data_IF_045761180747
#
_entry.id   IF_045761180747
#
_cell.length_a   1.000
_cell.length_b   1.000
_cell.length_c   1.000
_cell.angle_alpha   90.00
_cell.angle_beta   90.00
_cell.angle_gamma   90.00
#
_symmetry.space_group_name_H-M   'P 1'
#
loop_
_entity.id
_entity.type
_entity.pdbx_description
1 polymer ?
#
# COMPACT_ATOMS: atom_id res chain seq x y z
N UNK A 1 -0.67 36.02 24.64
CA UNK A 1 0.34 35.15 23.86
C UNK A 1 -0.77 34.54 23.06
N UNK A 2 -0.63 35.00 21.71
CA UNK A 2 -1.78 34.73 20.74
C UNK A 2 -1.62 33.18 20.27
N UNK A 3 -2.75 32.77 20.42
CA UNK A 3 -2.78 31.02 20.03
C UNK A 3 -2.74 31.14 18.54
N UNK A 4 -1.20 30.10 18.47
CA UNK A 4 -0.83 30.07 17.04
C UNK A 4 -1.85 29.03 16.21
N UNK A 5 -2.46 29.95 15.19
CA UNK A 5 -3.15 29.12 14.32
C UNK A 5 -2.61 28.09 13.62
N UNK A 6 -3.29 26.73 13.98
CA UNK A 6 -2.85 25.55 13.84
C UNK A 6 -3.52 25.45 12.26
N UNK A 7 -2.22 25.04 11.80
CA UNK A 7 -2.39 24.61 10.05
C UNK A 7 -2.92 24.04 9.66
N UNK A 8 -4.03 24.68 8.92
CA UNK A 8 -5.25 23.51 8.15
C UNK A 8 -4.31 21.93 7.31
N UNK A 9 -4.81 21.19 7.53
CA UNK A 9 -4.69 19.80 7.51
C UNK A 9 -5.33 19.64 5.97
N UNK A 10 -5.17 19.04 4.65
CA UNK A 10 -6.01 18.76 4.15
C UNK A 10 -7.09 17.65 4.43
N UNK A 11 -7.92 17.74 3.67
CA UNK A 11 -9.13 16.73 4.23
C UNK A 11 -8.76 15.38 4.19
N UNK A 12 -8.02 14.88 3.07
CA UNK A 12 -7.32 13.47 2.92
C UNK A 12 -6.28 13.22 4.00
N UNK A 13 -5.63 14.28 4.52
CA UNK A 13 -4.68 14.17 6.01
C UNK A 13 -5.40 14.08 6.92
N UNK A 14 -6.85 14.32 7.28
CA UNK A 14 -7.27 14.02 8.14
C UNK A 14 -8.48 13.08 7.94
N UNK A 15 -8.73 12.94 7.38
CA UNK A 15 -9.32 11.38 6.72
C UNK A 15 -8.80 10.15 7.17
N UNK A 16 -7.17 10.19 6.51
CA UNK A 16 -6.09 8.90 7.02
C UNK A 16 -5.62 9.02 8.35
N UNK A 17 -5.79 9.84 9.00
CA UNK A 17 -5.99 9.49 10.91
C UNK A 17 -6.69 9.09 11.32
N UNK A 18 -7.90 9.24 10.85
CA UNK A 18 -9.59 8.75 11.58
C UNK A 18 -9.75 7.31 10.97
N UNK A 19 -9.13 7.28 9.52
CA UNK A 19 -9.36 5.77 9.50
C UNK A 19 -8.59 4.46 9.47
N UNK A 20 -7.18 5.30 10.04
CA UNK A 20 -6.06 4.32 11.17
C UNK A 20 -6.33 4.09 12.42
N UNK A 21 -6.70 4.82 13.08
CA UNK A 21 -7.39 5.01 14.51
C UNK A 21 -8.84 4.30 13.69
N UNK A 22 -9.38 3.71 13.12
CA UNK A 22 -10.06 3.04 12.85
C UNK A 22 -10.25 1.56 13.37
N UNK A 23 -8.91 0.79 12.37
CA UNK A 23 -8.63 -0.12 12.22
C UNK A 23 -6.87 -0.05 12.03
N UNK A 24 -6.26 -0.07 13.34
CA UNK A 24 -4.91 0.50 13.20
C UNK A 24 -4.40 -0.90 13.04
N UNK A 25 -4.42 -2.17 13.18
CA UNK A 25 -3.90 -3.32 12.97
C UNK A 25 -4.43 -4.03 11.58
N UNK A 26 -5.84 -3.65 10.81
CA UNK A 26 -5.84 -3.65 9.83
C UNK A 26 -5.23 -3.53 8.69
N UNK A 27 -4.98 -2.24 8.86
CA UNK A 27 -4.26 -1.31 8.09
C UNK A 27 -2.71 -1.48 8.04
N UNK A 28 -2.63 -2.31 8.98
CA UNK A 28 -0.92 -2.03 9.21
C UNK A 28 -0.22 -0.54 9.05
N UNK A 29 -0.29 0.49 8.94
CA UNK A 29 0.27 2.20 9.10
C UNK A 29 0.15 2.56 7.64
N UNK A 30 0.61 3.58 7.95
CA UNK A 30 0.97 4.49 7.01
C UNK A 30 2.65 4.91 6.73
N UNK A 31 2.76 5.51 5.84
CA UNK A 31 4.04 5.77 4.76
C UNK A 31 3.45 7.00 4.47
N UNK A 32 4.26 8.36 5.23
CA UNK A 32 4.36 9.39 5.64
C UNK A 32 5.40 10.56 5.38
N UNK A 33 4.99 11.28 4.19
CA UNK A 33 6.24 11.82 3.65
C UNK A 33 6.25 13.27 3.62
N UNK A 34 6.67 13.95 5.12
CA UNK A 34 7.04 15.14 5.66
C UNK A 34 8.60 15.37 6.11
N UNK A 35 9.05 16.78 6.06
CA UNK A 35 9.91 16.87 6.46
C UNK A 35 9.56 17.57 8.04
N UNK A 36 10.78 17.80 8.89
CA UNK A 36 10.48 18.48 10.56
C UNK A 36 9.63 19.72 10.35
N UNK A 37 8.04 19.48 10.81
CA UNK A 37 7.31 20.83 11.02
C UNK A 37 6.35 20.90 11.65
N UNK A 38 5.23 22.30 11.28
CA UNK A 38 4.26 22.13 11.83
C UNK A 38 3.17 21.20 11.29
N UNK A 39 3.14 21.11 10.28
CA UNK A 39 1.92 20.02 9.28
C UNK A 39 2.33 18.45 9.59
N UNK A 40 3.47 18.04 9.89
CA UNK A 40 3.76 17.18 10.79
C UNK A 40 2.97 16.53 11.82
N UNK A 41 3.77 17.77 12.45
CA UNK A 41 3.47 17.81 14.10
C UNK A 41 2.02 17.80 14.25
N UNK A 42 1.12 18.93 13.93
CA UNK A 42 -0.34 18.92 14.03
C UNK A 42 -0.96 17.19 13.31
N UNK A 43 -0.46 16.56 12.71
CA UNK A 43 -0.92 15.68 11.76
C UNK A 43 -1.01 14.28 13.11
N UNK A 44 0.42 14.35 13.62
CA UNK A 44 0.88 13.22 14.43
C UNK A 44 0.10 13.48 15.65
N UNK A 45 -0.30 14.31 16.30
CA UNK A 45 -1.34 15.14 17.54
C UNK A 45 -3.02 14.95 17.02
N UNK A 46 -2.83 14.89 15.80
CA UNK A 46 -4.19 14.57 15.13
C UNK A 46 -4.40 12.90 15.70
N UNK A 47 -3.78 12.28 15.13
CA UNK A 47 -3.48 10.41 15.07
C UNK A 47 -3.75 10.40 16.41
N UNK A 48 -2.63 11.26 17.29
CA UNK A 48 -2.81 10.64 18.72
C UNK A 48 -4.15 11.10 19.55
N UNK A 49 -4.92 11.98 19.34
CA UNK A 49 -6.08 12.58 19.87
C UNK A 49 -6.96 11.23 19.62
N UNK A 50 -7.12 10.79 18.31
CA UNK A 50 -7.99 9.58 17.91
C UNK A 50 -7.64 8.56 18.53
N UNK A 51 -6.43 8.13 18.95
CA UNK A 51 -6.08 7.13 19.07
C UNK A 51 -6.90 6.61 20.74
N UNK A 52 -7.08 5.38 21.29
CA UNK A 52 -7.24 5.05 22.31
C UNK A 52 -6.66 5.91 23.49
N UNK A 53 -7.13 6.53 24.37
CA UNK A 53 -6.89 6.84 25.69
C UNK A 53 -5.65 6.09 25.84
N UNK A 54 -4.55 6.60 26.24
CA UNK A 54 -3.32 5.51 27.33
C UNK A 54 -2.92 4.51 26.59
N UNK A 55 -2.81 4.50 24.70
CA UNK A 55 -2.38 3.77 23.89
C UNK A 55 -0.98 4.09 23.82
N UNK A 56 0.05 3.32 23.64
CA UNK A 56 1.43 3.33 23.98
C UNK A 56 1.99 3.69 22.56
N UNK A 57 2.79 5.18 22.64
CA UNK A 57 3.16 5.45 21.51
C UNK A 57 4.55 5.81 21.55
N UNK A 58 5.14 4.49 20.85
CA UNK A 58 6.64 4.05 20.89
C UNK A 58 7.47 5.02 19.55
N UNK A 59 8.71 5.38 19.80
CA UNK A 59 9.96 5.29 18.76
C UNK A 59 10.63 4.36 18.31
N UNK A 60 10.53 4.09 17.15
CA UNK A 60 11.53 2.81 17.21
C UNK A 60 13.06 3.63 16.40
N UNK A 61 13.99 3.34 17.27
CA UNK A 61 15.27 3.79 16.52
C UNK A 61 16.03 2.95 15.17
N UNK A 62 16.70 3.82 14.68
CA UNK A 62 16.61 3.33 13.40
C UNK A 62 18.13 2.14 13.39
N UNK A 63 18.74 1.72 14.69
CA UNK A 63 19.71 1.38 14.92
C UNK A 63 19.60 0.32 15.87
N UNK A 64 18.28 0.22 16.43
CA UNK A 64 17.89 -0.87 17.21
C UNK A 64 18.31 -1.99 16.67
N UNK A 65 19.02 -2.95 18.05
CA UNK A 65 19.19 -4.00 17.91
C UNK A 65 18.26 -4.86 17.96
N UNK A 66 18.05 -6.09 17.07
CA UNK A 66 17.18 -7.40 17.71
C UNK A 66 16.69 -7.44 19.23
N UNK A 67 17.41 -7.24 20.12
CA UNK A 67 17.28 -7.31 21.40
C UNK A 67 16.79 -6.44 22.19
N UNK A 68 16.66 -5.12 21.56
CA UNK A 68 16.29 -4.12 21.86
C UNK A 68 14.84 -4.03 21.47
N UNK A 69 14.37 -4.54 20.02
CA UNK A 69 13.15 -4.76 19.33
C UNK A 69 11.94 -5.72 19.84
N UNK A 70 12.70 -7.22 19.89
CA UNK A 70 12.35 -8.27 20.08
C UNK A 70 11.91 -8.56 21.74
N UNK A 71 13.42 -7.91 22.57
CA UNK A 71 13.29 -7.72 23.57
C UNK A 71 14.58 -10.09 23.71
N UNK A 72 14.79 -9.99 25.13
CA UNK A 72 15.60 -10.76 25.66
C UNK A 72 15.74 -11.39 26.87
N UNK A 73 16.82 -12.39 27.28
CA UNK A 73 16.94 -12.73 28.80
C UNK A 73 17.12 -11.38 29.58
N UNK A 74 16.28 -11.55 30.74
CA UNK A 74 16.68 -10.25 31.72
C UNK A 74 17.55 -10.81 32.53
N UNK A 75 18.94 -10.50 32.72
CA UNK A 75 19.97 -11.14 33.66
C UNK A 75 19.96 -11.38 35.01
N UNK A 76 19.41 -9.79 35.53
CA UNK A 76 19.60 -9.86 36.77
C UNK A 76 18.44 -10.41 37.31
N UNK A 77 17.18 -10.46 36.93
CA UNK A 77 16.14 -11.14 37.32
C UNK A 77 15.84 -12.89 36.92
N UNK A 78 16.60 -13.16 36.05
CA UNK A 78 17.24 -14.78 35.66
C UNK A 78 18.02 -15.27 36.82
N UNK A 79 19.20 -14.05 37.39
CA UNK A 79 19.72 -14.69 38.68
C UNK A 79 19.27 -14.74 39.82
N UNK A 80 18.25 -13.81 39.79
CA UNK A 80 17.88 -13.58 41.22
C UNK A 80 16.34 -14.64 41.18
N UNK A 81 15.96 -15.17 40.30
CA UNK A 81 14.58 -15.75 40.16
C UNK A 81 15.33 -17.47 39.62
N UNK A 82 16.45 -17.80 39.47
CA UNK A 82 16.87 -19.24 39.03
C UNK A 82 16.40 -19.86 37.98
N UNK A 83 15.81 -19.16 37.79
CA UNK A 83 14.89 -19.41 36.01
C UNK A 83 15.27 -18.18 34.81
N UNK A 84 15.07 -18.72 33.85
CA UNK A 84 15.07 -17.44 32.83
C UNK A 84 13.51 -16.35 32.61
N UNK A 85 14.11 -15.52 33.28
CA UNK A 85 12.94 -14.08 33.05
C UNK A 85 13.22 -13.45 31.73
N UNK A 86 11.80 -13.33 30.97
CA UNK A 86 11.87 -12.37 29.84
C UNK A 86 12.15 -11.02 30.00
N UNK A 87 12.70 -10.01 29.24
CA UNK A 87 12.78 -8.89 29.18
C UNK A 87 11.90 -8.60 28.06
N UNK A 88 10.88 -7.75 28.13
CA UNK A 88 10.03 -7.06 26.65
C UNK A 88 10.97 -6.77 26.23
N UNK A 89 11.10 -6.38 24.81
CA UNK A 89 11.39 -5.27 23.66
C UNK A 89 10.22 -4.33 23.35
N UNK A 90 11.05 -3.39 22.98
CA UNK A 90 10.15 -2.34 22.36
C UNK A 90 8.99 -2.77 21.52
N UNK A 91 8.58 -3.61 20.73
CA UNK A 91 7.67 -3.43 19.84
C UNK A 91 6.77 -4.41 21.06
N UNK A 92 6.90 -5.11 21.83
CA UNK A 92 5.64 -5.37 22.70
C UNK A 92 5.51 -4.29 23.92
N UNK A 93 5.91 -3.74 23.87
CA UNK A 93 5.78 -2.30 24.83
C UNK A 93 4.47 -1.68 23.79
N UNK A 94 4.60 -1.68 22.69
CA UNK A 94 3.83 -0.70 21.96
C UNK A 94 2.60 -1.44 21.44
N UNK A 95 2.33 -3.10 22.12
CA UNK A 95 1.32 -3.64 21.95
C UNK A 95 -0.48 -3.04 21.98
N UNK A 96 -0.81 -2.77 21.49
CA UNK A 96 -2.30 -1.79 21.33
C UNK A 96 -2.13 -0.35 20.56
N UNK A 97 -0.97 0.12 20.37
CA UNK A 97 -0.49 1.70 20.17
C UNK A 97 0.36 1.71 18.83
N UNK A 98 1.27 2.71 19.22
CA UNK A 98 1.07 3.56 17.69
C UNK A 98 3.20 3.32 17.71
N UNK A 99 3.82 2.25 16.69
CA UNK A 99 5.14 2.76 16.45
C UNK A 99 5.90 3.65 15.42
N UNK A 100 6.41 5.01 15.68
CA UNK A 100 6.69 5.55 15.07
C UNK A 100 8.69 5.53 14.64
N UNK A 101 8.02 5.39 12.95
CA UNK A 101 9.34 5.12 12.41
C UNK A 101 10.13 6.45 11.63
N UNK A 102 11.43 7.10 12.45
CA UNK A 102 11.81 8.09 11.98
C UNK A 102 12.53 8.18 10.64
N UNK A 103 12.93 8.73 9.85
CA UNK A 103 13.76 8.93 8.75
C UNK A 103 13.88 7.20 8.30
N UNK A 104 12.50 6.61 7.93
CA UNK A 104 12.19 5.18 7.71
C UNK A 104 12.68 5.10 6.19
N UNK A 105 13.53 5.97 5.16
CA UNK A 105 13.46 6.01 3.84
C UNK A 105 15.22 5.63 4.50
N UNK A 106 15.74 5.29 5.18
CA UNK A 106 16.99 5.18 5.96
C UNK A 106 16.99 3.49 6.90
N UNK A 107 15.90 2.89 7.20
CA UNK A 107 15.55 1.97 8.01
C UNK A 107 16.66 0.51 7.42
N UNK A 108 17.27 0.36 8.34
CA UNK A 108 17.88 -0.95 7.99
C UNK A 108 17.33 -2.32 7.57
N UNK A 109 17.40 -2.69 7.23
CA UNK A 109 16.99 -3.73 6.37
C UNK A 109 17.02 -5.11 7.97
N UNK A 110 17.50 -5.21 8.23
CA UNK A 110 16.96 -5.68 9.95
C UNK A 110 15.70 -5.39 10.01
N UNK A 111 15.87 -4.15 10.60
CA UNK A 111 14.85 -3.45 11.10
C UNK A 111 13.80 -3.64 10.59
N UNK A 112 13.50 -3.55 9.23
CA UNK A 112 12.25 -3.39 8.05
C UNK A 112 11.90 -4.64 8.34
N UNK A 113 12.97 -5.93 8.50
CA UNK A 113 12.49 -7.50 8.27
C UNK A 113 11.74 -7.58 9.51
N UNK A 114 12.10 -7.15 10.72
CA UNK A 114 11.46 -7.76 12.07
C UNK A 114 10.43 -6.97 12.30
N UNK A 115 10.06 -5.69 11.60
CA UNK A 115 8.63 -4.93 12.06
C UNK A 115 7.60 -5.73 10.40
N UNK A 116 8.25 -6.02 9.36
CA UNK A 116 7.27 -6.13 8.52
C UNK A 116 6.82 -8.16 8.93
N UNK A 117 7.73 -8.64 9.80
CA UNK A 117 7.34 -10.11 10.43
C UNK A 117 5.94 -10.40 11.52
N UNK A 118 6.07 -8.94 12.22
CA UNK A 118 5.02 -8.54 13.24
C UNK A 118 3.96 -8.29 12.76
N UNK A 119 3.86 -7.03 11.75
CA UNK A 119 2.62 -6.73 10.93
C UNK A 119 2.33 -7.87 10.18
N UNK A 120 2.71 -9.02 10.09
CA UNK A 120 2.22 -9.97 8.79
C UNK A 120 1.75 -11.25 10.01
N UNK A 121 2.45 -11.28 10.77
CA UNK A 121 1.68 -12.39 11.81
C UNK A 121 1.23 -12.01 12.72
N UNK A 122 1.10 -10.45 13.61
CA UNK A 122 0.28 -9.95 14.59
C UNK A 122 0.74 -10.80 16.00
N UNK A 123 2.52 -11.28 15.98
CA UNK A 123 2.60 -11.91 17.02
C UNK A 123 4.43 -11.46 16.59
N UNK A 124 4.90 -11.27 18.02
CA UNK A 124 6.60 -11.74 18.27
C UNK A 124 6.63 -12.93 18.51
N UNK A 125 8.38 -13.22 17.97
CA UNK A 125 8.58 -14.94 17.93
C UNK A 125 10.22 -15.01 18.26
N UNK A 126 10.27 -15.07 19.74
CA UNK A 126 11.82 -14.78 20.10
C UNK A 126 11.97 -16.89 20.33
N UNK A 127 13.32 -17.03 19.85
CA UNK A 127 13.71 -18.03 19.76
C UNK A 127 15.55 -18.07 19.93
N UNK A 128 15.79 -17.67 21.30
CA UNK A 128 17.21 -17.42 21.52
C UNK A 128 17.21 -17.57 23.33
N UNK A 129 18.75 -17.90 23.35
CA UNK A 129 18.99 -17.65 24.37
C UNK A 129 18.10 -18.78 25.78
N UNK A 130 18.05 -19.84 25.29
CA UNK A 130 16.76 -20.80 25.83
C UNK A 130 15.92 -20.54 26.07
N UNK A 131 15.31 -19.30 25.48
CA UNK A 131 13.91 -18.79 25.56
C UNK A 131 13.16 -18.93 24.11
N UNK A 132 11.95 -19.56 24.38
CA UNK A 132 11.23 -19.57 23.04
C UNK A 132 9.58 -19.40 23.46
N UNK A 133 9.26 -17.87 22.95
CA UNK A 133 7.85 -17.97 23.30
C UNK A 133 7.28 -16.94 22.32
N UNK A 134 5.94 -17.15 22.08
CA UNK A 134 5.00 -16.40 21.29
C UNK A 134 4.35 -15.13 22.45
N UNK A 135 4.58 -13.71 21.33
CA UNK A 135 3.60 -12.91 22.36
C UNK A 135 2.78 -12.24 21.17
N UNK A 136 1.57 -12.69 21.19
CA UNK A 136 0.67 -11.73 20.47
C UNK A 136 1.22 -10.12 20.44
N UNK A 137 1.10 -9.65 19.15
CA UNK A 137 1.52 -7.58 19.30
C UNK A 137 0.89 -7.22 18.09
N UNK A 138 0.05 -6.00 18.35
CA UNK A 138 -0.23 -5.35 17.00
C UNK A 138 -0.18 -4.20 17.38
N UNK A 139 0.45 -3.11 16.27
CA UNK A 139 0.09 -1.78 16.55
C UNK A 139 0.08 -1.30 15.24
N UNK A 140 -0.32 0.08 14.90
CA UNK A 140 -0.38 1.06 13.99
C UNK A 140 1.53 1.18 13.42
N UNK A 141 1.89 1.50 12.61
CA UNK A 141 3.10 2.10 12.74
C UNK A 141 3.14 3.30 11.55
N UNK A 142 3.65 4.36 11.71
CA UNK A 142 3.92 5.64 10.93
C UNK A 142 5.13 5.54 11.04
N UNK A 143 5.77 5.45 9.40
CA UNK A 143 7.11 5.50 8.87
C UNK A 143 7.01 6.92 8.12
N UNK A 144 7.84 8.06 8.84
CA UNK A 144 8.08 9.18 8.48
C UNK A 144 9.37 8.96 7.84
N UNK A 145 8.91 9.87 6.49
CA UNK A 145 9.79 9.37 5.52
C UNK A 145 10.14 11.45 4.88
N UNK A 146 11.44 11.23 5.36
CA UNK A 146 11.71 12.97 5.61
C UNK A 146 12.95 13.07 4.50
N UNK A 147 12.44 13.08 3.41
CA UNK A 147 13.53 12.99 1.99
C UNK A 147 12.76 14.00 1.02
N UNK A 148 13.97 14.85 0.74
CA UNK A 148 13.33 16.20 -0.04
C UNK A 148 13.13 15.59 -1.39
N UNK A 149 12.35 16.31 -2.29
CA UNK A 149 11.46 16.02 -2.98
C UNK A 149 12.83 16.13 -4.63
N UNK A 150 13.47 16.22 -4.10
CA UNK A 150 14.73 16.81 -4.95
C UNK A 150 15.71 15.49 -5.11
N UNK A 151 15.62 14.55 -4.45
CA UNK A 151 16.44 13.68 -4.02
C UNK A 151 15.74 12.04 -5.24
N UNK A 152 16.12 12.39 -6.63
CA UNK A 152 16.91 11.44 -7.29
C UNK A 152 17.18 10.01 -7.20
N UNK A 153 17.32 9.54 -5.68
CA UNK A 153 18.54 8.64 -5.30
C UNK A 153 17.20 7.26 -5.15
N UNK A 154 17.19 6.65 -5.85
CA UNK A 154 16.64 5.49 -5.36
C UNK A 154 17.06 4.14 -3.81
N UNK A 155 17.78 4.82 -3.46
CA UNK A 155 17.97 4.47 -2.28
C UNK A 155 17.90 4.93 -0.99
N UNK A 156 17.31 6.23 -1.48
CA UNK A 156 16.76 6.71 -0.09
C UNK A 156 14.83 6.35 -0.18
N UNK A 157 14.52 5.17 -0.43
CA UNK A 157 13.34 4.93 -0.61
C UNK A 157 12.74 3.84 0.42
N UNK A 158 11.48 4.17 1.35
CA UNK A 158 11.21 3.38 2.22
C UNK A 158 11.33 1.73 1.93
N UNK A 159 12.19 0.84 2.29
CA UNK A 159 11.90 -0.49 2.38
C UNK A 159 10.74 -1.34 1.76
N UNK A 160 11.09 -1.56 0.40
CA UNK A 160 9.45 -2.46 -0.10
C UNK A 160 9.00 -3.35 1.03
N UNK A 161 9.81 -3.75 1.66
CA UNK A 161 9.13 -5.16 2.79
C UNK A 161 8.45 -4.12 3.77
N UNK A 162 8.23 -2.99 3.91
CA UNK A 162 7.47 -1.94 4.68
C UNK A 162 6.70 -1.49 4.02
N UNK A 163 6.81 -0.65 2.78
CA UNK A 163 5.54 -0.38 1.72
C UNK A 163 4.84 -1.30 1.47
N UNK A 164 5.19 -2.26 1.48
CA UNK A 164 3.82 -3.66 0.68
C UNK A 164 2.24 -3.64 1.83
N UNK A 165 3.35 -3.43 3.11
CA UNK A 165 2.22 -3.67 4.65
C UNK A 165 1.91 -2.27 5.19
N UNK A 166 2.18 -0.87 4.71
CA UNK A 166 1.23 0.15 5.05
C UNK A 166 0.23 0.68 4.16
N UNK A 167 -1.22 0.44 4.39
CA UNK A 167 -2.18 0.57 3.56
C UNK A 167 -2.21 2.02 2.74
N UNK A 168 -1.83 2.99 3.74
CA UNK A 168 -1.82 4.45 3.11
C UNK A 168 -0.69 5.27 3.24
N UNK A 169 -0.76 5.97 1.79
CA UNK A 169 0.27 6.73 1.68
C UNK A 169 -0.37 8.18 1.66
N UNK A 170 0.66 9.68 2.54
CA UNK A 170 0.15 10.85 2.50
C UNK A 170 1.59 11.31 2.58
N UNK A 171 1.40 12.60 1.30
CA UNK A 171 2.68 13.17 1.09
C UNK A 171 2.09 14.52 1.69
N UNK A 172 3.03 14.96 2.54
CA UNK A 172 2.50 16.47 2.66
C UNK A 172 3.54 17.47 2.82
N UNK A 173 4.51 16.98 1.73
CA UNK A 173 5.42 18.04 1.04
C UNK A 173 5.07 18.59 -0.17
N UNK A 174 3.58 18.82 -0.39
CA UNK A 174 3.42 19.26 -1.63
C UNK A 174 2.39 20.07 -0.85
N UNK A 175 1.80 20.11 -0.12
CA UNK A 175 0.89 21.14 0.83
C UNK A 175 1.70 22.63 0.95
N UNK A 176 1.50 23.35 -0.39
CA UNK A 176 2.08 24.84 -0.29
C UNK A 176 0.91 25.54 0.65
N UNK A 177 1.32 26.37 1.41
CA UNK A 177 0.88 27.07 2.30
C UNK A 177 0.19 27.81 0.88
N UNK A 178 -1.40 28.53 0.79
CA UNK A 178 -1.88 29.05 -0.30
C UNK A 178 -1.55 30.91 -0.13
N UNK A 179 -1.29 31.72 -1.34
CA UNK A 179 -0.91 33.23 -0.93
C UNK A 179 -1.72 33.81 0.46
N UNK A 180 -1.13 34.31 0.91
CA UNK A 180 -1.21 34.55 2.26
C UNK A 180 -2.64 35.66 2.04
N UNK A 181 -4.00 35.37 2.37
CA UNK A 181 -4.67 35.81 2.86
C UNK A 181 -6.03 35.13 1.68
N UNK A 182 -5.34 33.78 1.03
CA UNK A 182 -6.66 33.09 0.95
C UNK A 182 -6.67 31.96 2.01
N UNK A 183 -7.67 31.77 2.65
CA UNK A 183 -8.03 30.80 3.02
C UNK A 183 -8.37 29.45 2.59
N UNK A 184 -7.86 28.22 2.81
CA UNK A 184 -8.07 27.39 2.29
C UNK A 184 -9.55 26.86 2.14
N UNK A 185 -10.06 25.72 0.79
CA UNK A 185 -11.50 26.13 1.12
C UNK A 185 -11.97 25.25 2.24
N UNK A 186 -12.51 25.96 2.55
CA UNK A 186 -13.30 25.25 4.33
C UNK A 186 -14.49 24.35 3.94
N UNK A 187 -13.93 23.19 2.74
CA UNK A 187 -14.36 22.02 3.14
C UNK A 187 -13.80 21.63 4.45
N UNK A 188 -15.23 21.26 5.32
CA UNK A 188 -14.77 21.02 6.33
C UNK A 188 -13.92 19.29 6.66
N UNK A 189 -12.73 19.83 7.28
CA UNK A 189 -12.56 18.87 7.57
C UNK A 189 -13.30 17.95 8.60
N UNK A 190 -13.90 17.15 8.48
CA UNK A 190 -14.81 16.58 9.74
C UNK A 190 -13.55 16.23 10.47
N UNK A 191 -14.37 16.78 11.49
CA UNK A 191 -13.66 17.35 13.14
C UNK A 191 -14.09 16.27 14.25
N UNK A 192 -13.36 15.03 13.37
CA UNK A 192 -13.65 13.92 13.78
C UNK A 192 -13.20 13.51 15.18
N UNK A 193 -14.34 12.89 15.93
CA UNK A 193 -13.76 13.06 17.72
C UNK A 193 -13.21 11.80 17.78
N UNK A 194 -12.71 11.38 19.07
CA UNK A 194 -12.70 9.87 19.58
C UNK A 194 -13.35 9.30 19.85
N UNK A 195 -14.54 9.93 19.58
CA UNK A 195 -16.38 9.13 20.25
C UNK A 195 -16.43 8.47 18.81
N UNK A 196 -16.27 9.50 17.68
CA UNK A 196 -16.95 8.98 16.15
C UNK A 196 -16.03 7.80 15.72
N UNK A 197 -14.50 7.88 16.26
CA UNK A 197 -13.53 6.44 15.63
C UNK A 197 -14.11 5.40 16.93
N UNK A 198 -14.46 5.30 17.86
CA UNK A 198 -14.97 4.52 18.68
C UNK A 198 -16.01 3.54 18.45
N UNK A 199 -17.42 4.58 18.14
CA UNK A 199 -18.18 4.22 17.42
C UNK A 199 -18.04 3.56 16.12
N UNK A 200 -17.08 3.89 15.68
CA UNK A 200 -16.75 3.47 13.93
C UNK A 200 -16.05 2.02 14.12
N UNK A 201 -15.31 1.54 15.26
CA UNK A 201 -14.62 0.51 16.07
C UNK A 201 -15.74 -0.64 15.98
N UNK A 202 -16.86 -0.31 16.84
CA UNK A 202 -17.67 -0.93 17.24
C UNK A 202 -18.59 -1.71 16.03
N UNK A 203 -18.83 -0.69 14.68
CA UNK A 203 -19.41 -1.17 13.27
C UNK A 203 -18.68 -1.53 12.73
N UNK A 204 -17.70 -1.06 12.71
CA UNK A 204 -16.38 -1.81 11.70
C UNK A 204 -16.54 -3.60 11.35
N UNK A 205 -16.95 -4.45 12.65
CA UNK A 205 -16.80 -6.29 12.21
C UNK A 205 -18.01 -6.07 11.07
N UNK A 206 -19.32 -5.25 11.93
CA UNK A 206 -20.77 -5.60 10.75
C UNK A 206 -20.70 -4.82 9.40
N UNK A 207 -19.47 -4.22 8.99
CA UNK A 207 -19.72 -3.32 7.66
C UNK A 207 -19.90 -4.50 6.37
N UNK A 208 -20.84 -4.67 6.01
CA UNK A 208 -20.98 -6.20 4.85
C UNK A 208 -19.98 -4.68 3.32
N UNK A 209 -19.59 -5.47 2.15
CA UNK A 209 -18.66 -4.97 1.40
C UNK A 209 -20.22 -5.87 -0.07
N UNK A 210 -20.62 -5.35 -0.72
CA UNK A 210 -21.05 -5.28 -1.93
C UNK A 210 -19.83 -6.45 -3.29
N UNK A 211 -20.19 -7.34 -3.74
CA UNK A 211 -19.75 -7.88 -4.61
C UNK A 211 -19.16 -6.96 -5.64
N UNK A 212 -20.11 -5.97 -6.26
CA UNK A 212 -19.81 -4.89 -7.59
C UNK A 212 -18.49 -4.22 -6.50
N UNK A 213 -18.32 -3.79 -5.21
CA UNK A 213 -17.26 -2.68 -4.71
C UNK A 213 -16.43 -3.40 -4.83
N UNK A 214 -16.10 -4.97 -4.51
CA UNK A 214 -15.35 -5.32 -4.71
C UNK A 214 -14.44 -5.96 -6.38
N UNK A 215 -15.17 -5.88 -7.03
CA UNK A 215 -14.52 -6.17 -8.52
C UNK A 215 -14.37 -4.79 -9.17
N UNK A 216 -15.14 -3.77 -8.59
CA UNK A 216 -14.69 -2.78 -9.02
C UNK A 216 -13.16 -2.11 -8.64
N UNK A 217 -12.80 -2.75 -7.31
CA UNK A 217 -11.90 -2.22 -6.35
C UNK A 217 -10.28 -3.14 -7.24
N UNK A 218 -10.27 -4.45 -7.62
CA UNK A 218 -9.64 -5.18 -8.17
C UNK A 218 -9.05 -4.74 -9.62
N UNK A 219 -10.37 -4.59 -10.31
CA UNK A 219 -10.26 -4.13 -11.27
C UNK A 219 -9.65 -2.53 -12.10
N UNK A 220 -9.92 -2.26 -10.91
CA UNK A 220 -9.31 -0.37 -10.92
C UNK A 220 -7.80 -0.67 -10.13
N UNK A 221 -7.56 -1.65 -9.77
CA UNK A 221 -5.77 -2.06 -8.83
C UNK A 221 -5.20 -2.79 -10.38
N UNK A 222 -5.83 -3.48 -11.12
CA UNK A 222 -5.38 -3.97 -12.28
C UNK A 222 -5.38 -3.15 -13.82
N UNK A 223 -6.02 -1.85 -13.84
CA UNK A 223 -6.03 -0.99 -14.99
C UNK A 223 -4.87 -0.02 -14.65
N UNK A 224 -4.42 0.29 -13.76
CA UNK A 224 -3.57 1.06 -12.96
C UNK A 224 -2.47 0.27 -13.01
N UNK A 225 -2.11 -1.35 -13.11
CA UNK A 225 -1.09 -1.70 -12.81
C UNK A 225 -0.30 -2.10 -11.55
N UNK A 226 -1.35 -2.31 -10.47
CA UNK A 226 -0.63 -2.02 -9.24
C UNK A 226 -0.63 -3.76 -9.02
N UNK A 227 0.94 -4.25 -8.69
CA UNK A 227 1.50 -5.50 -8.86
C UNK A 227 0.90 -5.98 -7.66
N UNK A 228 0.41 -5.55 -6.62
CA UNK A 228 0.74 -6.28 -5.30
C UNK A 228 -0.18 -6.70 -4.85
N UNK A 229 -0.54 -7.99 -4.74
CA UNK A 229 -2.55 -8.23 -4.00
C UNK A 229 -2.73 -8.26 -3.15
N UNK A 230 -1.49 -7.86 -2.20
CA UNK A 230 -2.37 -6.86 -0.62
C UNK A 230 -2.81 -5.73 -1.01
N UNK A 231 -2.51 -4.52 -2.61
CA UNK A 231 -3.16 -3.72 -2.00
C UNK A 231 -5.04 -3.40 -2.39
N UNK A 232 -5.17 -4.61 -2.69
CA UNK A 232 -6.80 -4.60 -3.07
C UNK A 232 -7.41 -5.18 -1.80
N UNK A 233 -6.52 -5.58 -0.73
CA UNK A 233 -7.12 -6.38 0.22
C UNK A 233 -7.22 -5.14 1.18
N UNK A 234 -6.33 -4.13 1.29
CA UNK A 234 -6.07 -2.80 1.95
C UNK A 234 -6.88 -1.86 1.60
N UNK A 235 -7.08 -1.53 0.26
CA UNK A 235 -8.22 -1.04 -0.23
C UNK A 235 -9.48 -1.37 0.33
N UNK A 236 -10.30 -2.54 0.21
CA UNK A 236 -11.49 -3.30 0.99
C UNK A 236 -11.11 -2.64 2.33
N UNK A 237 -10.49 -3.14 2.88
CA UNK A 237 -10.25 -2.42 5.09
C UNK A 237 -10.46 -0.77 4.95
N UNK A 238 -9.66 0.06 4.22
CA UNK A 238 -9.97 1.29 4.05
C UNK A 238 -11.71 1.80 3.49
N UNK A 239 -12.38 1.16 2.62
CA UNK A 239 -13.65 1.22 2.05
C UNK A 239 -14.30 0.77 2.98
N UNK A 240 -14.36 -0.29 3.58
CA UNK A 240 -15.30 -0.86 5.45
C UNK A 240 -14.79 0.41 6.51
N UNK A 241 -13.47 0.72 6.61
CA UNK A 241 -13.55 1.72 7.68
C UNK A 241 -13.59 2.99 7.21
N UNK A 242 -13.77 3.26 6.24
CA UNK A 242 -14.54 4.64 5.95
C UNK A 242 -16.26 4.48 6.06
N UNK A 243 -16.66 3.24 5.69
CA UNK A 243 -18.52 2.93 5.57
C UNK A 243 -18.48 3.05 7.01
N UNK A 244 -17.73 2.13 8.31
CA UNK A 244 -17.76 2.51 9.58
C UNK A 244 -17.65 3.64 10.38
N UNK A 245 -16.73 4.71 9.53
CA UNK A 245 -16.40 5.94 9.91
C UNK A 245 -18.17 7.16 9.52
N UNK A 246 -18.39 6.84 8.07
CA UNK A 246 -19.33 7.40 8.17
C UNK A 246 -21.18 6.76 8.96
N UNK A 247 -20.70 5.59 9.30
CA UNK A 247 -22.00 5.09 9.39
C UNK A 247 -22.58 4.44 9.09
N UNK A 248 -22.52 4.12 7.52
CA UNK A 248 -22.89 3.09 7.01
C UNK A 248 -22.73 1.87 7.60
N UNK A 249 -23.48 0.51 6.95
CA UNK A 249 -23.59 -0.71 7.26
C UNK A 249 -22.87 -1.17 6.12
N UNK A 250 -23.02 -0.45 5.00
CA UNK A 250 -22.74 -1.21 3.80
C UNK A 250 -22.04 -0.09 3.10
N UNK A 251 -20.63 -1.05 2.30
CA UNK A 251 -19.73 -0.17 1.36
C UNK A 251 -20.54 0.32 0.84
N UNK A 252 -20.35 2.07 -0.19
CA UNK A 252 -20.90 2.76 -1.02
C UNK A 252 -19.54 2.86 -2.25
N UNK A 253 -20.03 3.05 -3.29
CA UNK A 253 -19.38 3.52 -4.08
C UNK A 253 -18.61 4.65 -3.48
N UNK A 254 -18.70 5.85 -2.96
CA UNK A 254 -18.27 6.83 -2.59
C UNK A 254 -16.97 5.84 -1.10
N UNK A 255 -16.88 4.82 -0.91
CA UNK A 255 -16.36 4.43 0.33
C UNK A 255 -14.97 3.94 -0.44
N UNK A 256 -15.81 3.10 -1.37
CA UNK A 256 -14.58 2.36 -2.90
C UNK A 256 -13.73 3.46 -3.42
N UNK A 257 -14.41 4.61 -3.61
CA UNK A 257 -13.51 5.54 -4.14
C UNK A 257 -12.75 6.56 -3.12
N UNK A 258 -12.39 6.43 -2.26
CA UNK A 258 -11.48 7.24 -1.19
C UNK A 258 -10.82 5.68 -1.05
N UNK A 259 -10.83 4.48 -0.96
CA UNK A 259 -10.39 3.34 -0.55
C UNK A 259 -9.21 3.66 -2.09
N UNK A 260 -9.88 3.39 -3.04
CA UNK A 260 -8.82 3.67 -4.41
C UNK A 260 -8.03 4.66 -4.73
N UNK A 261 -8.57 5.97 -4.29
CA UNK A 261 -7.66 7.22 -4.11
C UNK A 261 -6.21 7.09 -2.92
N UNK A 262 -6.57 6.76 -1.61
CA UNK A 262 -5.53 6.48 -0.73
C UNK A 262 -4.69 5.33 -1.13
N UNK A 263 -5.23 3.94 -1.48
CA UNK A 263 -4.55 2.57 -1.42
C UNK A 263 -3.93 2.46 -2.50
N UNK A 264 -4.46 2.74 -3.92
CA UNK A 264 -4.34 2.45 -5.02
C UNK A 264 -3.14 3.32 -5.73
N UNK A 265 -3.66 4.77 -5.59
CA UNK A 265 -3.15 5.83 -6.66
C UNK A 265 -1.56 5.74 -6.24
N UNK A 266 -0.40 5.68 -5.06
CA UNK A 266 0.55 5.85 -4.86
C UNK A 266 1.14 4.10 -5.66
N UNK A 267 0.31 3.25 -5.63
CA UNK A 267 0.93 2.32 -6.10
C UNK A 267 0.69 2.30 -7.66
N UNK A 268 0.16 2.60 -8.47
CA UNK A 268 -0.19 2.86 -9.66
C UNK A 268 1.43 2.46 -10.82
N UNK A 269 1.46 1.74 -11.51
CA UNK A 269 2.70 1.75 -12.38
C UNK A 269 1.97 1.71 -14.25
N UNK A 270 0.84 2.25 -14.07
CA UNK A 270 0.38 2.24 -15.56
C UNK A 270 -0.84 3.78 -15.53
N UNK A 271 -0.66 4.04 -16.55
CA UNK A 271 -1.93 5.39 -16.54
C UNK A 271 -2.64 4.41 -17.50
N UNK A 272 -4.09 3.88 -17.50
CA UNK A 272 -5.25 3.69 -18.05
C UNK A 272 -5.42 4.53 -19.33
N UNK A 273 -5.89 4.21 -20.79
CA UNK A 273 -6.00 4.91 -21.63
C UNK A 273 -7.16 5.85 -21.17
N UNK A 274 -7.34 7.28 -21.58
CA UNK A 274 -8.63 7.62 -21.86
C UNK A 274 -9.72 7.48 -22.32
N UNK A 275 -10.84 7.02 -21.48
CA UNK A 275 -12.34 6.25 -22.31
C UNK A 275 -12.24 7.87 -23.73
N UNK A 276 -11.90 6.89 -24.46
CA UNK A 276 -12.70 7.62 -25.99
C UNK A 276 -14.17 8.21 -25.67
N UNK A 277 -14.59 9.00 -25.53
CA UNK A 277 -16.47 9.15 -25.78
C UNK A 277 -16.29 8.40 -27.04
N UNK A 278 -17.42 7.51 -27.67
CA UNK A 278 -17.63 7.22 -29.09
C UNK A 278 -17.95 8.40 -29.58
N UNK A 279 -16.93 8.66 -30.87
CA UNK A 279 -17.54 9.89 -31.64
C UNK A 279 -18.64 9.20 -32.30
N UNK A 280 -19.98 9.96 -32.10
CA UNK A 280 -20.89 10.18 -32.87
C UNK A 280 -20.82 10.33 -34.45
N UNK A 281 -19.63 10.07 -35.27
CA UNK A 281 -19.61 10.90 -36.49
C UNK A 281 -19.60 9.78 -36.89
N UNK A 282 -19.65 8.63 -37.32
CA UNK A 282 -20.03 7.50 -38.47
C UNK A 282 -20.17 7.93 -39.45
N UNK A 283 -20.08 8.93 -40.54
CA UNK A 283 -20.46 9.07 -41.36
C UNK A 283 -20.25 7.44 -41.94
N UNK A 284 -21.16 6.84 -42.65
CA UNK A 284 -21.47 5.84 -43.24
C UNK A 284 -20.65 6.15 -44.77
N UNK A 285 -19.83 5.15 -45.22
CA UNK A 285 -19.27 5.38 -46.38
C UNK A 285 -20.44 4.51 -47.28
N UNK A 286 -21.18 6.16 -48.57
CA UNK A 286 -21.72 5.16 -49.42
C UNK A 286 -21.15 3.74 -50.23
N UNK A 287 -21.58 2.74 -50.71
CA UNK A 287 -21.06 1.30 -51.20
C UNK A 287 -21.30 2.06 -52.71
N UNK A 288 -20.34 2.31 -53.35
CA UNK A 288 -20.11 2.37 -54.71
C UNK A 288 -20.63 1.05 -55.33
N UNK A 289 -21.38 0.63 -55.97
CA UNK A 289 -21.56 -0.95 -56.64
C UNK A 289 -20.26 -1.06 -57.54
N UNK A 290 -19.71 -1.72 -57.44
CA UNK A 290 -18.75 -2.43 -58.70
C UNK A 290 -19.39 -3.69 -59.14
N UNK A 291 -19.49 -3.57 -60.69
CA UNK A 291 -19.73 -4.93 -61.05
C UNK A 291 -18.86 -6.28 -61.10
N UNK A 292 -19.61 -7.33 -61.31
CA UNK A 292 -19.46 -8.57 -61.32
C UNK A 292 -18.23 -9.26 -62.20
N UNK A 293 -17.07 -9.21 -61.89
CA UNK A 293 -16.17 -10.06 -62.38
C UNK A 293 -16.36 -11.64 -62.22
N UNK A 294 -16.75 -12.17 -63.67
CA UNK A 294 -16.62 -13.60 -63.97
C UNK A 294 -15.29 -14.38 -64.07
N UNK A 295 -15.26 -15.35 -62.93
CA UNK A 295 -14.12 -16.25 -63.28
C UNK A 295 -14.26 -17.86 -62.99
N UNK A 296 -14.63 -18.16 -64.14
CA UNK A 296 -14.73 -19.32 -64.18
C UNK A 296 -13.71 -20.49 -63.89
N UNK A 297 -13.62 -21.39 -63.00
CA UNK A 297 -12.64 -22.77 -62.95
C UNK A 297 -13.48 -23.92 -62.14
N UNK A 298 -13.19 -25.09 -62.57
CA UNK A 298 -13.69 -26.08 -62.75
C UNK A 298 -13.75 -26.72 -61.11
N UNK A 299 -14.40 -28.34 -60.80
CA UNK A 299 -15.27 -28.19 -59.58
C UNK A 299 -13.91 -29.74 -59.06
N UNK A 300 -13.70 -29.86 -58.27
CA UNK A 300 -12.79 -30.49 -57.51
C UNK A 300 -13.71 -31.08 -56.37
N UNK A 301 -13.57 -32.38 -56.31
CA UNK A 301 -14.33 -33.52 -55.45
C UNK A 301 -14.41 -33.12 -54.05
N UNK A 302 -16.04 -34.07 -53.89
CA UNK A 302 -16.46 -33.57 -52.44
C UNK A 302 -15.87 -35.20 -51.81
N UNK A 303 -15.59 -35.39 -50.49
CA UNK A 303 -15.56 -36.54 -49.73
C UNK A 303 -16.57 -35.70 -48.82
N UNK A 304 -17.63 -37.14 -48.27
CA UNK A 304 -18.53 -37.50 -47.45
C UNK A 304 -18.67 -36.67 -46.28
N UNK A 305 -19.94 -36.77 -45.49
CA UNK A 305 -19.94 -36.42 -44.19
C UNK A 305 -19.88 -37.38 -43.47
N UNK A 306 -19.16 -37.13 -42.34
CA UNK A 306 -18.99 -37.95 -40.62
C UNK A 306 -20.09 -37.07 -39.58
N UNK A 307 -20.81 -37.96 -39.08
CA UNK A 307 -21.67 -37.83 -37.99
C UNK A 307 -22.31 -36.92 -37.18
N UNK A 308 -22.98 -36.44 -36.85
CA UNK A 308 -23.62 -35.28 -35.87
C UNK A 308 -23.13 -35.39 -34.52
N UNK A 309 -22.38 -34.44 -33.93
CA UNK A 309 -22.28 -34.31 -32.82
C UNK A 309 -23.29 -33.23 -32.37
N UNK A 310 -23.61 -33.42 -31.08
CA UNK A 310 -25.02 -32.15 -30.33
C UNK A 310 -24.24 -31.33 -30.01
N UNK A 311 -25.23 -29.99 -30.46
CA UNK A 311 -24.99 -28.70 -30.44
C UNK A 311 -24.35 -28.13 -29.13
N UNK A 312 -22.95 -28.01 -29.45
CA UNK A 312 -22.77 -26.46 -28.29
C UNK A 312 -23.55 -25.20 -28.36
N UNK A 313 -24.68 -25.31 -27.97
CA UNK A 313 -25.30 -23.45 -27.21
C UNK A 313 -24.20 -22.88 -27.01
N UNK A 314 -23.92 -22.00 -27.72
CA UNK A 314 -23.54 -20.48 -28.33
C UNK A 314 -23.22 -20.24 -26.51
N UNK A 315 -21.60 -19.38 -26.48
CA UNK A 315 -20.98 -18.57 -25.53
C UNK A 315 -20.73 -17.46 -26.34
N UNK A 316 -22.17 -17.07 -26.59
CA UNK A 316 -21.82 -15.23 -27.38
C UNK A 316 -22.78 -14.69 -26.24
N UNK A 317 -22.18 -14.17 -25.04
CA UNK A 317 -22.66 -13.36 -24.30
C UNK A 317 -21.19 -13.43 -23.15
N UNK A 318 -19.85 -13.31 -23.92
CA UNK A 318 -18.77 -12.59 -23.31
C UNK A 318 -19.05 -11.14 -24.08
N UNK A 319 -18.90 -10.56 -22.06
CA UNK A 319 -19.05 -9.09 -22.16
C UNK A 319 -18.26 -8.30 -22.94
N UNK A 320 -18.08 -7.56 -23.43
CA UNK A 320 -17.10 -6.64 -24.48
C UNK A 320 -16.09 -6.10 -23.78
N UNK A 321 -14.76 -6.36 -23.69
CA UNK A 321 -13.28 -6.05 -22.61
C UNK A 321 -13.62 -4.93 -22.83
N UNK A 322 -14.13 -4.05 -23.49
CA UNK A 322 -14.07 -2.33 -23.87
C UNK A 322 -14.87 -1.53 -22.81
N UNK A 323 -16.06 -2.31 -22.78
CA UNK A 323 -17.09 -1.47 -21.41
C UNK A 323 -16.88 -1.67 -20.34
N UNK A 324 -15.97 -1.00 -19.76
CA UNK A 324 -15.90 -0.89 -17.81
C UNK A 324 -17.04 -0.44 -17.43
N UNK A 325 -17.43 -1.24 -16.48
CA UNK A 325 -19.07 -0.61 -15.48
C UNK A 325 -18.24 0.46 -14.85
N UNK A 326 -19.52 1.41 -14.71
CA UNK A 326 -19.84 2.69 -14.40
C UNK A 326 -19.26 3.38 -13.38
N UNK A 327 -19.12 2.40 -12.00
CA UNK A 327 -18.78 1.84 -10.73
C UNK A 327 -16.86 2.15 -10.53
N UNK A 328 -16.29 1.54 -11.83
CA UNK A 328 -14.70 1.07 -12.00
C UNK A 328 -14.37 2.43 -12.50
N UNK A 329 -15.00 2.71 -13.30
CA UNK A 329 -14.25 4.36 -14.23
C UNK A 329 -14.79 5.24 -13.03
N UNK A 330 -15.32 5.21 -12.25
CA UNK A 330 -15.27 6.19 -11.57
C UNK A 330 -14.01 6.38 -10.49
N UNK A 331 -14.13 4.78 -9.97
CA UNK A 331 -12.99 4.51 -9.35
C UNK A 331 -11.22 4.99 -9.78
N UNK A 332 -11.20 4.76 -11.01
CA UNK A 332 -10.41 4.83 -12.10
C UNK A 332 -10.37 6.53 -11.93
N UNK A 333 -10.98 6.87 -12.69
CA UNK A 333 -11.01 8.97 -12.13
C UNK A 333 -10.63 8.99 -11.10
N UNK A 334 -11.20 9.00 -9.91
CA UNK A 334 -10.88 9.19 -8.32
C UNK A 334 -9.00 9.42 -8.07
N UNK A 335 -8.83 7.82 -8.83
CA UNK A 335 -7.71 7.66 -8.59
C UNK A 335 -6.36 8.63 -9.65
N UNK A 336 -6.84 8.83 -10.64
CA UNK A 336 -5.98 9.83 -11.78
C UNK A 336 -6.19 11.18 -11.01
N UNK A 337 -7.77 11.63 -10.45
CA UNK A 337 -7.39 12.99 -9.64
C UNK A 337 -6.70 13.29 -8.24
N UNK A 338 -5.95 12.26 -7.68
CA UNK A 338 -4.87 12.63 -6.59
C UNK A 338 -3.30 12.33 -7.12
N UNK A 339 -3.01 11.92 -8.50
CA UNK A 339 -1.65 11.61 -9.29
C UNK A 339 -1.18 12.80 -9.38
N UNK A 340 -0.10 12.82 -8.91
CA UNK A 340 0.21 14.44 -9.07
C UNK A 340 0.64 14.71 -10.97
N UNK A 341 0.79 15.64 -11.76
CA UNK A 341 0.63 15.59 -12.72
C UNK A 341 1.88 15.30 -13.60
N UNK A 342 3.30 15.30 -12.78
CA UNK A 342 4.57 15.04 -13.16
C UNK A 342 4.47 13.46 -13.58
N UNK A 343 3.89 12.43 -11.89
CA UNK A 343 3.31 11.33 -12.26
C UNK A 343 2.38 10.66 -13.03
N UNK A 344 1.37 11.50 -13.53
CA UNK A 344 0.51 10.87 -14.48
C UNK A 344 1.26 11.32 -15.97
N UNK A 345 2.32 12.18 -16.33
CA UNK A 345 3.06 12.23 -17.43
C UNK A 345 4.03 11.17 -17.63
N UNK A 346 4.78 10.88 -16.62
CA UNK A 346 5.37 9.73 -16.25
C UNK A 346 4.96 8.75 -16.74
N UNK A 347 4.16 7.90 -16.02
CA UNK A 347 3.18 6.98 -16.42
C UNK A 347 2.38 6.58 -17.74
N UNK A 348 1.94 7.59 -18.23
CA UNK A 348 1.37 7.63 -19.92
C UNK A 348 2.77 7.28 -20.62
N UNK A 349 4.11 8.40 -20.51
CA UNK A 349 4.99 8.04 -21.41
C UNK A 349 5.46 6.66 -21.06
N UNK A 350 4.80 6.13 -20.40
CA UNK A 350 5.65 4.58 -19.68
C UNK A 350 7.01 4.31 -19.26
N UNK A 351 7.67 5.52 -18.86
CA UNK A 351 8.77 6.10 -18.22
C UNK A 351 8.98 4.88 -17.17
N UNK A 352 7.93 4.92 -15.95
CA UNK A 352 7.82 4.00 -14.77
C UNK A 352 7.89 2.74 -15.43
N UNK A 353 7.35 2.06 -16.27
CA UNK A 353 7.28 0.79 -16.75
C UNK A 353 8.79 0.08 -16.49
N UNK A 354 10.00 0.74 -16.71
CA UNK A 354 11.20 0.22 -16.66
C UNK A 354 12.13 0.14 -15.58
N UNK A 355 11.40 0.71 -14.19
CA UNK A 355 11.71 0.10 -12.99
C UNK A 355 11.77 -1.64 -13.00
N UNK A 356 12.98 -2.23 -13.52
CA UNK A 356 12.71 -3.80 -12.51
C UNK A 356 12.22 -3.86 -11.11
N UNK A 357 11.27 -4.68 -10.94
CA UNK A 357 11.11 -4.95 -9.64
C UNK A 357 13.01 -5.06 -8.70
N UNK A 358 12.80 -3.94 -7.76
CA UNK A 358 14.28 -4.26 -6.81
C UNK A 358 14.15 -5.69 -6.67
N UNK A 359 14.79 -6.33 -7.42
CA UNK A 359 15.43 -7.74 -6.81
C UNK A 359 15.37 -7.54 -5.42
N UNK A 360 14.52 -8.55 -5.05
CA UNK A 360 15.01 -8.59 -3.74
C UNK A 360 15.88 -9.40 -3.47
N UNK A 361 16.53 -8.59 -2.12
CA UNK A 361 17.69 -9.53 -2.10
C UNK A 361 18.07 -11.09 -1.28
N UNK A 362 18.04 -11.80 -2.63
CA UNK A 362 17.74 -13.14 -2.67
C UNK A 362 18.71 -13.62 -3.80
N UNK A 363 19.52 -12.70 -4.45
CA UNK A 363 20.25 -13.85 -5.29
C UNK A 363 21.00 -14.47 -4.39
N UNK A 364 20.82 -15.36 -4.57
CA UNK A 364 22.51 -16.49 -4.50
C UNK A 364 23.47 -15.93 -5.00
N UNK A 365 24.54 -15.55 -4.35
CA UNK A 365 25.92 -15.27 -5.07
C UNK A 365 25.87 -15.66 -5.90
N UNK A 366 26.30 -15.03 -6.70
CA UNK A 366 26.81 -15.17 -8.35
C UNK A 366 28.02 -16.34 -7.80
N UNK A 367 28.34 -17.65 -8.12
CA UNK A 367 28.84 -18.62 -8.00
C UNK A 367 30.11 -18.16 -9.04
N UNK A 368 31.24 -17.51 -8.64
CA UNK A 368 32.01 -17.14 -9.52
C UNK A 368 33.12 -18.63 -9.80
N UNK A 369 32.82 -19.39 -10.86
CA UNK A 369 33.38 -20.67 -11.38
C UNK A 369 34.65 -19.69 -12.19
N UNK A 370 35.97 -20.50 -11.54
CA UNK A 370 37.08 -19.85 -11.38
C UNK A 370 37.87 -18.85 -11.16
N UNK A 371 38.09 -18.64 -9.67
CA UNK A 371 39.39 -18.05 -8.67
C UNK A 371 40.12 -19.47 -9.12
N UNK A 372 41.23 -19.12 -9.45
CA UNK A 372 42.63 -20.37 -9.25
C UNK A 372 42.48 -20.54 -7.74
N UNK A 373 42.77 -21.19 -7.13
CA UNK A 373 43.49 -21.18 -5.93
C UNK A 373 44.32 -21.44 -5.30
N UNK A 374 44.35 -20.36 -4.55
CA UNK A 374 45.34 -19.93 -4.29
C UNK A 374 46.71 -21.36 -3.90
N UNK A 375 47.14 -21.53 -4.21
CA UNK A 375 48.65 -22.49 -3.50
C UNK A 375 48.33 -21.97 -1.93
N UNK A 376 48.34 -23.03 -0.53
CA UNK A 376 48.11 -22.90 0.89
C UNK A 376 49.81 -22.57 0.72
N UNK A 377 50.13 -21.85 1.33
CA UNK A 377 51.21 -21.59 1.97
C UNK A 377 51.60 -22.56 3.22
N UNK A 378 52.71 -23.91 3.00
CA UNK A 378 53.17 -24.31 4.33
C UNK A 378 53.31 -23.36 5.70
N UNK A 379 52.68 -23.95 7.05
CA UNK A 379 53.51 -23.85 8.12
C UNK A 379 55.06 -24.03 8.29
N UNK A 380 55.72 -22.95 8.09
CA UNK A 380 56.92 -22.93 8.83
C UNK A 380 56.96 -23.66 10.43
N UNK A 381 57.46 -24.98 10.18
CA UNK A 381 58.01 -25.25 12.07
C UNK A 381 58.99 -24.14 12.36
N UNK A 382 58.98 -23.66 13.71
CA UNK A 382 59.96 -22.72 14.43
C UNK A 382 60.68 -23.73 14.88
N UNK A 383 62.20 -23.52 14.47
CA UNK A 383 63.22 -24.47 15.71
C UNK A 383 63.01 -23.99 17.07
N UNK A 384 63.70 -24.70 18.15
CA UNK A 384 63.81 -24.20 19.53
C UNK A 384 64.01 -23.22 20.10
#
# INVERSE_FOLDING_TARGET
MTLTERPALGADAALAAALLAVDPAGLGGLHLCAGAGPERDAWLALLRRLMPAGSPWQRVPLHAGESALLGGLDLAATLQAARPVLQPGLLARADGGTLLLGSAERTPTLVASLLASVLDHGEIRLQRDGLSQRQPTRWLLVALDETVLESDRPEDALPAALSERLALHLDLRSTRPGPPGEAPPTDAAADWTHADVAAARLRLPGVELPDDCLQALCATALVWGVASLRAPLMAVRVARAAAALDGSRTVTQTHAEIAARLVLAHRATRCPPEATEPDDTAEQPEAEAGEPQDNDHPPQDTPLPEPDDPATESADNAPDPSARDPMQERLVEAVRAVLPAGLLAALQAGTLAGQPPSRGSGQAGAVLRNTPRGRPMGTRRGDP
#
